data_IF_954644581578
#
_entry.id   IF_954644581578
#
_cell.length_a   1.000
_cell.length_b   1.000
_cell.length_c   1.000
_cell.angle_alpha   90.00
_cell.angle_beta   90.00
_cell.angle_gamma   90.00
#
_symmetry.space_group_name_H-M   'P 1'
#
loop_
_entity.id
_entity.type
_entity.pdbx_description
1 polymer ?
#
# COMPACT_ATOMS: atom_id res chain seq x y z
N UNK A 1 3.14 -106.74 -56.77
CA UNK A 1 3.62 -106.03 -55.32
C UNK A 1 3.72 -104.64 -55.67
N UNK A 2 2.86 -103.46 -55.71
CA UNK A 2 3.64 -102.21 -56.05
C UNK A 2 4.28 -101.58 -54.41
N UNK A 3 5.41 -101.18 -55.36
CA UNK A 3 6.35 -100.13 -54.11
C UNK A 3 6.72 -99.44 -54.91
N UNK A 4 5.62 -98.22 -55.79
CA UNK A 4 6.83 -97.02 -56.28
C UNK A 4 7.07 -96.32 -55.15
N UNK A 5 8.82 -95.94 -55.32
CA UNK A 5 9.00 -94.95 -54.11
C UNK A 5 9.09 -93.99 -54.61
N UNK A 6 8.26 -93.26 -54.98
CA UNK A 6 8.17 -91.52 -55.50
C UNK A 6 9.13 -90.78 -54.31
N UNK A 7 10.08 -90.07 -55.22
CA UNK A 7 11.38 -89.56 -54.89
C UNK A 7 10.80 -87.81 -54.73
N UNK A 8 10.13 -87.96 -53.47
CA UNK A 8 9.77 -86.49 -53.14
C UNK A 8 10.40 -85.11 -53.59
N UNK A 9 10.46 -84.75 -54.36
CA UNK A 9 10.84 -83.44 -54.67
C UNK A 9 10.33 -82.55 -53.94
N UNK A 10 11.01 -81.96 -53.03
CA UNK A 10 10.28 -81.28 -51.79
C UNK A 10 10.38 -79.62 -52.04
N UNK A 11 10.76 -78.91 -52.87
CA UNK A 11 10.52 -78.27 -54.24
C UNK A 11 11.06 -77.68 -55.60
N UNK A 12 10.44 -77.46 -56.27
CA UNK A 12 11.15 -77.00 -58.22
C UNK A 12 10.78 -76.16 -58.14
N UNK A 13 11.23 -75.08 -58.58
CA UNK A 13 11.01 -73.36 -59.39
C UNK A 13 10.56 -74.04 -60.87
N UNK A 14 9.78 -73.42 -61.59
CA UNK A 14 8.80 -73.68 -62.80
C UNK A 14 9.21 -72.52 -63.51
N UNK A 15 9.74 -72.62 -65.05
CA UNK A 15 10.14 -71.60 -65.30
C UNK A 15 8.65 -70.04 -66.09
N UNK A 16 7.62 -70.32 -65.44
CA UNK A 16 6.74 -69.68 -66.11
C UNK A 16 5.63 -69.34 -63.84
N UNK A 17 6.93 -69.15 -63.37
CA UNK A 17 6.63 -68.24 -62.31
C UNK A 17 5.61 -69.02 -61.13
N UNK A 18 5.28 -70.90 -62.23
CA UNK A 18 4.84 -71.80 -60.70
C UNK A 18 6.39 -72.41 -60.24
N UNK A 19 5.42 -73.07 -58.94
CA UNK A 19 6.36 -74.16 -58.60
C UNK A 19 5.40 -75.46 -58.60
N UNK A 20 6.44 -76.33 -58.38
CA UNK A 20 5.62 -77.62 -57.74
C UNK A 20 6.18 -77.75 -56.29
N UNK A 21 5.01 -78.36 -55.51
CA UNK A 21 5.24 -78.24 -53.72
C UNK A 21 4.73 -76.83 -53.09
N UNK A 22 5.49 -76.41 -52.47
CA UNK A 22 5.37 -75.21 -51.90
C UNK A 22 6.15 -73.96 -52.09
N UNK A 23 5.85 -73.11 -53.01
CA UNK A 23 6.25 -72.14 -53.63
C UNK A 23 7.06 -71.20 -53.42
N UNK A 24 6.83 -70.63 -51.77
CA UNK A 24 7.24 -69.92 -50.67
C UNK A 24 8.86 -70.25 -50.69
N UNK A 25 9.29 -71.61 -50.69
CA UNK A 25 11.22 -72.28 -50.61
C UNK A 25 11.51 -72.61 -52.01
N UNK A 26 11.01 -71.85 -52.96
CA UNK A 26 12.52 -71.59 -53.46
C UNK A 26 13.66 -71.02 -54.18
N UNK A 27 14.37 -71.30 -53.86
CA UNK A 27 15.90 -70.41 -53.66
C UNK A 27 16.18 -69.74 -55.11
N UNK A 28 15.54 -69.92 -56.19
CA UNK A 28 15.95 -69.30 -57.44
C UNK A 28 15.55 -68.07 -57.50
N UNK A 29 14.26 -67.57 -56.61
CA UNK A 29 13.96 -66.44 -56.67
C UNK A 29 14.34 -65.57 -55.29
N UNK A 30 15.56 -65.78 -54.31
CA UNK A 30 15.31 -65.07 -53.73
C UNK A 30 16.15 -63.83 -53.67
N UNK A 31 17.70 -64.34 -54.88
CA UNK A 31 18.35 -63.33 -54.80
C UNK A 31 17.33 -62.31 -55.95
N UNK A 32 16.37 -62.30 -56.65
CA UNK A 32 15.51 -61.37 -57.42
C UNK A 32 15.03 -60.40 -56.17
N UNK A 33 14.52 -61.10 -55.41
CA UNK A 33 13.65 -60.40 -54.40
C UNK A 33 14.24 -59.37 -53.23
N UNK A 34 15.32 -60.32 -52.69
CA UNK A 34 16.14 -59.96 -52.09
C UNK A 34 16.84 -58.59 -52.66
N UNK A 35 17.60 -58.45 -54.15
CA UNK A 35 18.11 -57.20 -54.95
C UNK A 35 17.00 -55.84 -54.61
N UNK A 36 15.60 -56.61 -55.03
CA UNK A 36 14.61 -54.92 -55.17
C UNK A 36 14.69 -55.14 -53.50
N UNK A 37 14.41 -55.82 -52.27
CA UNK A 37 14.08 -55.48 -51.22
C UNK A 37 15.61 -54.35 -50.99
N UNK A 38 16.61 -54.96 -51.23
CA UNK A 38 17.26 -53.99 -50.45
C UNK A 38 17.68 -52.64 -51.41
N UNK A 39 17.33 -52.46 -52.90
CA UNK A 39 17.22 -50.99 -53.27
C UNK A 39 15.98 -50.36 -52.91
N UNK A 40 14.56 -51.09 -52.14
CA UNK A 40 13.35 -50.50 -51.84
C UNK A 40 13.61 -49.64 -50.43
N UNK A 41 14.58 -50.60 -49.95
CA UNK A 41 15.16 -50.33 -48.41
C UNK A 41 15.92 -49.22 -48.25
N UNK A 42 17.15 -49.43 -49.40
CA UNK A 42 17.85 -48.02 -49.40
C UNK A 42 17.44 -46.65 -49.54
N UNK A 43 16.34 -46.90 -50.93
CA UNK A 43 15.71 -45.68 -51.52
C UNK A 43 14.53 -45.04 -49.91
N UNK A 44 14.08 -45.74 -49.81
CA UNK A 44 13.54 -45.59 -47.98
C UNK A 44 14.26 -44.98 -46.96
N UNK A 45 15.08 -45.17 -46.68
CA UNK A 45 16.23 -44.98 -45.95
C UNK A 45 16.70 -43.56 -46.30
N UNK A 46 17.28 -43.43 -47.63
CA UNK A 46 17.91 -42.12 -48.09
C UNK A 46 16.33 -41.08 -48.42
N UNK A 47 15.02 -41.59 -48.20
CA UNK A 47 13.97 -40.35 -47.80
C UNK A 47 13.57 -40.09 -46.44
N UNK A 48 13.93 -41.21 -45.23
CA UNK A 48 13.21 -41.06 -44.44
C UNK A 48 14.62 -39.94 -43.55
N UNK A 49 15.80 -40.85 -43.83
CA UNK A 49 17.24 -40.09 -43.45
C UNK A 49 17.30 -38.26 -44.05
N UNK A 50 16.76 -37.88 -45.37
CA UNK A 50 16.87 -36.43 -45.94
C UNK A 50 16.07 -35.78 -45.89
N UNK A 51 14.77 -36.19 -45.47
CA UNK A 51 13.28 -36.04 -45.67
C UNK A 51 12.55 -35.65 -44.32
N UNK A 52 12.15 -37.39 -43.97
CA UNK A 52 11.21 -37.22 -43.44
C UNK A 52 12.00 -36.97 -41.44
N UNK A 53 13.31 -37.20 -41.05
CA UNK A 53 13.59 -36.83 -39.75
C UNK A 53 14.00 -35.49 -40.00
N UNK A 54 14.52 -34.85 -40.92
CA UNK A 54 14.83 -32.91 -40.39
C UNK A 54 13.96 -32.56 -40.30
N UNK A 55 12.90 -32.73 -40.88
CA UNK A 55 11.53 -32.18 -40.80
C UNK A 55 10.84 -32.10 -39.19
N UNK A 56 11.28 -33.50 -38.80
CA UNK A 56 10.89 -33.71 -37.49
C UNK A 56 11.79 -33.11 -36.55
N UNK A 57 12.87 -32.92 -36.76
CA UNK A 57 13.70 -32.53 -36.28
C UNK A 57 13.84 -30.91 -36.13
N UNK A 58 12.99 -30.32 -37.19
CA UNK A 58 12.59 -28.33 -37.33
C UNK A 58 11.54 -28.65 -36.59
N UNK A 59 10.36 -29.14 -36.43
CA UNK A 59 9.41 -28.69 -35.56
C UNK A 59 9.54 -29.24 -33.93
N UNK A 60 10.44 -30.07 -33.66
CA UNK A 60 10.95 -30.15 -32.35
C UNK A 60 11.90 -29.01 -32.17
N UNK A 61 12.56 -28.65 -32.84
CA UNK A 61 13.71 -27.58 -32.50
C UNK A 61 12.90 -25.95 -32.16
N UNK A 62 11.78 -25.29 -33.11
CA UNK A 62 10.86 -24.65 -33.03
C UNK A 62 10.15 -24.94 -31.96
N UNK A 63 9.98 -25.75 -31.33
CA UNK A 63 8.42 -25.92 -30.08
C UNK A 63 9.48 -25.88 -28.93
N UNK A 64 10.59 -26.39 -28.81
CA UNK A 64 11.75 -26.21 -27.82
C UNK A 64 12.40 -24.72 -27.73
N UNK A 65 12.81 -24.44 -28.56
CA UNK A 65 12.92 -22.73 -29.38
C UNK A 65 11.91 -21.70 -28.80
N UNK A 66 10.27 -21.46 -28.94
CA UNK A 66 9.12 -21.72 -28.38
C UNK A 66 8.98 -21.94 -27.07
N UNK A 67 8.68 -22.76 -26.46
CA UNK A 67 9.06 -22.91 -24.95
C UNK A 67 10.36 -21.87 -24.02
N UNK A 68 11.33 -22.07 -24.81
CA UNK A 68 12.76 -21.70 -23.67
C UNK A 68 12.62 -20.35 -23.89
N UNK A 69 12.11 -19.47 -25.41
CA UNK A 69 11.80 -17.54 -25.29
C UNK A 69 10.55 -17.59 -24.17
N UNK A 70 9.52 -18.22 -24.14
CA UNK A 70 8.07 -18.16 -23.53
C UNK A 70 8.44 -18.40 -22.20
N UNK A 71 9.85 -19.31 -21.51
CA UNK A 71 10.06 -19.21 -20.29
C UNK A 71 11.01 -18.07 -19.77
N UNK A 72 12.06 -17.57 -20.56
CA UNK A 72 12.71 -16.54 -20.54
C UNK A 72 12.22 -15.61 -20.36
N UNK A 73 11.13 -15.44 -21.35
CA UNK A 73 9.91 -14.05 -21.14
C UNK A 73 9.08 -14.19 -19.69
N UNK A 74 8.79 -14.69 -19.53
CA UNK A 74 8.13 -15.38 -17.88
C UNK A 74 9.17 -14.63 -16.79
N UNK A 75 10.34 -15.32 -16.71
CA UNK A 75 11.21 -15.13 -15.80
C UNK A 75 11.39 -13.55 -15.69
N UNK A 76 11.57 -13.29 -17.22
CA UNK A 76 12.00 -11.45 -16.93
C UNK A 76 10.59 -10.49 -16.43
N UNK A 77 9.52 -11.00 -16.64
CA UNK A 77 8.43 -10.48 -16.10
C UNK A 77 8.21 -10.22 -14.62
N UNK A 78 8.54 -11.86 -14.17
CA UNK A 78 8.33 -12.21 -12.81
C UNK A 78 9.63 -11.43 -11.63
N UNK A 79 10.43 -11.00 -12.92
CA UNK A 79 11.77 -10.17 -12.22
C UNK A 79 11.53 -8.88 -12.44
N UNK A 80 10.74 -8.48 -13.08
CA UNK A 80 9.96 -6.79 -12.92
C UNK A 80 8.90 -6.46 -12.12
N UNK A 81 8.14 -7.63 -11.89
CA UNK A 81 6.88 -7.65 -11.06
C UNK A 81 7.57 -7.42 -9.83
N UNK A 82 8.51 -8.43 -9.40
CA UNK A 82 9.20 -8.52 -8.06
C UNK A 82 10.07 -6.64 -7.62
N UNK A 83 10.82 -6.26 -8.14
CA UNK A 83 11.46 -5.07 -8.43
C UNK A 83 10.22 -4.23 -8.72
N UNK A 84 9.20 -3.97 -8.78
CA UNK A 84 7.78 -2.92 -8.47
C UNK A 84 7.15 -2.96 -7.93
N UNK A 85 7.22 -4.36 -7.21
CA UNK A 85 6.33 -4.33 -5.61
C UNK A 85 7.65 -3.75 -4.79
N UNK A 86 9.10 -4.23 -4.85
CA UNK A 86 10.01 -3.77 -4.12
C UNK A 86 9.89 -2.28 -3.69
N UNK A 87 10.17 -1.46 -4.93
CA UNK A 87 9.81 -0.02 -5.52
C UNK A 87 8.70 0.38 -4.84
N UNK A 88 7.50 -0.30 -4.98
CA UNK A 88 6.23 0.35 -4.60
C UNK A 88 5.72 0.58 -3.10
N UNK A 89 6.53 -1.04 -2.21
CA UNK A 89 6.69 -0.60 -1.13
C UNK A 89 7.56 -0.15 -0.64
N UNK A 90 9.04 0.82 -0.78
CA UNK A 90 9.83 1.35 -0.44
C UNK A 90 8.96 2.39 -0.55
N UNK A 91 8.23 2.99 -1.79
CA UNK A 91 7.55 4.43 -1.86
C UNK A 91 6.64 4.53 -0.72
N UNK A 92 5.61 3.13 -0.59
CA UNK A 92 4.84 3.63 0.53
C UNK A 92 5.27 3.64 1.94
N UNK A 93 6.48 3.21 2.19
CA UNK A 93 7.15 3.14 3.33
C UNK A 93 7.63 4.84 3.69
N UNK A 94 8.07 4.95 2.76
CA UNK A 94 8.41 6.44 2.41
C UNK A 94 7.67 8.03 2.51
N UNK A 95 6.79 7.30 2.13
CA UNK A 95 5.37 8.26 2.03
C UNK A 95 4.63 8.48 3.65
N UNK A 96 4.57 7.08 4.09
CA UNK A 96 3.85 7.22 5.79
C UNK A 96 5.34 7.87 6.27
N UNK A 97 6.54 7.41 6.46
CA UNK A 97 7.08 8.03 7.40
C UNK A 97 7.58 9.74 6.66
N UNK A 98 7.11 10.27 5.69
CA UNK A 98 6.96 11.70 5.17
C UNK A 98 5.59 12.10 6.14
N UNK A 99 4.29 11.52 5.90
CA UNK A 99 3.16 11.71 6.60
C UNK A 99 3.55 12.34 8.36
N UNK A 100 4.11 11.12 8.63
CA UNK A 100 4.46 10.75 10.36
C UNK A 100 5.33 12.09 10.38
N UNK A 101 6.22 12.58 9.86
CA UNK A 101 7.25 13.89 10.07
C UNK A 101 5.99 14.84 9.49
N UNK A 102 5.26 15.25 9.07
CA UNK A 102 4.40 16.20 8.48
C UNK A 102 3.62 16.48 10.01
N UNK A 103 2.85 15.18 10.21
CA UNK A 103 1.95 15.54 11.46
C UNK A 103 2.68 15.80 12.81
N UNK A 104 4.18 15.73 12.85
CA UNK A 104 4.76 15.66 13.77
C UNK A 104 5.34 17.06 13.93
N UNK A 105 5.30 17.91 12.86
CA UNK A 105 6.08 18.99 12.69
C UNK A 105 4.78 20.10 12.92
N UNK A 106 3.78 19.64 12.12
CA UNK A 106 2.28 20.33 12.36
C UNK A 106 2.16 20.49 13.69
N UNK A 107 1.95 19.06 14.43
CA UNK A 107 1.81 19.53 16.08
C UNK A 107 2.81 20.04 16.76
N UNK A 108 4.07 20.11 16.38
CA UNK A 108 4.63 21.21 17.15
C UNK A 108 4.58 22.31 16.81
N UNK A 109 4.33 23.12 15.62
CA UNK A 109 3.94 24.33 15.04
C UNK A 109 2.54 24.50 15.79
N UNK A 110 1.39 23.99 15.58
CA UNK A 110 0.02 24.45 16.33
C UNK A 110 -0.02 24.40 18.14
N UNK A 111 1.00 23.50 18.53
CA UNK A 111 1.78 23.78 20.13
C UNK A 111 2.12 25.19 20.66
N UNK A 112 3.19 25.98 19.76
CA UNK A 112 3.97 26.52 19.64
C UNK A 112 2.59 27.77 19.61
N UNK A 113 1.99 27.81 18.71
CA UNK A 113 1.15 28.86 18.09
C UNK A 113 -0.33 28.55 19.59
N UNK A 114 -0.12 28.07 20.01
CA UNK A 114 -1.55 27.67 21.30
C UNK A 114 -0.62 28.42 22.19
N UNK A 115 0.79 27.98 22.61
CA UNK A 115 1.39 28.57 24.00
C UNK A 115 1.38 30.41 23.54
N UNK A 116 1.83 30.27 22.52
CA UNK A 116 1.75 32.36 22.36
C UNK A 116 0.64 32.79 22.30
N UNK A 117 -0.91 31.74 21.80
CA UNK A 117 -2.30 32.38 22.04
C UNK A 117 -2.82 32.79 23.61
N UNK A 118 -2.25 31.24 24.15
CA UNK A 118 -2.74 31.67 25.43
C UNK A 118 -1.59 32.51 26.59
N UNK A 119 -0.74 32.42 26.41
CA UNK A 119 0.42 33.89 27.14
C UNK A 119 -0.08 35.32 26.55
N UNK A 120 -0.55 35.15 25.33
CA UNK A 120 -1.03 36.91 25.21
C UNK A 120 -2.50 36.97 25.56
N UNK A 121 -3.61 36.09 25.81
CA UNK A 121 -4.77 36.09 26.42
C UNK A 121 -4.57 36.16 28.09
N UNK A 122 -3.82 35.67 28.50
CA UNK A 122 -2.86 35.51 30.01
C UNK A 122 -2.54 37.15 30.39
N UNK A 123 -1.85 37.65 29.55
CA UNK A 123 -1.25 38.93 29.37
C UNK A 123 -2.55 40.31 29.25
N UNK A 124 -3.18 40.00 28.67
CA UNK A 124 -4.88 40.64 28.04
C UNK A 124 -5.78 40.45 29.59
N UNK A 125 -5.85 39.35 30.01
CA UNK A 125 -6.49 39.48 31.61
C UNK A 125 -6.03 39.95 32.70
N UNK A 126 -4.63 39.75 32.96
CA UNK A 126 -3.75 40.36 33.69
C UNK A 126 -3.75 42.18 33.50
N UNK A 127 -3.62 42.24 32.60
CA UNK A 127 -4.46 44.04 32.63
C UNK A 127 -5.57 44.50 32.57
N UNK A 128 -6.83 43.62 32.13
CA UNK A 128 -8.06 44.43 32.34
C UNK A 128 -8.07 43.76 33.95
N UNK A 129 -8.01 42.40 34.22
CA UNK A 129 -8.15 42.28 36.03
C UNK A 129 -7.48 43.67 36.52
N UNK A 130 -6.61 44.35 36.35
CA UNK A 130 -5.89 45.25 37.01
C UNK A 130 -6.31 46.28 37.09
N UNK A 131 -7.12 46.87 35.89
CA UNK A 131 -7.82 47.91 35.86
C UNK A 131 -9.11 47.63 36.41
N UNK A 132 -10.20 46.73 36.28
CA UNK A 132 -11.07 46.33 37.21
C UNK A 132 -10.83 46.99 38.14
N UNK A 133 -9.69 46.03 38.88
CA UNK A 133 -8.92 46.72 40.44
C UNK A 133 -9.30 48.09 40.67
N UNK A 134 -8.38 48.69 39.79
CA UNK A 134 -8.64 50.05 40.35
C UNK A 134 -9.84 51.20 40.04
N UNK A 135 -10.49 50.23 38.79
CA UNK A 135 -12.08 50.79 38.73
C UNK A 135 -12.95 50.72 40.25
N UNK A 136 -12.96 49.09 40.94
CA UNK A 136 -13.12 48.97 41.90
C UNK A 136 -13.19 49.88 42.83
N UNK A 137 -11.54 49.93 43.23
CA UNK A 137 -11.18 51.07 44.40
C UNK A 137 -11.45 52.02 43.99
N UNK A 138 -11.79 52.86 42.96
CA UNK A 138 -12.45 54.00 42.54
C UNK A 138 -14.18 54.45 42.86
N UNK A 139 -14.59 53.03 43.08
CA UNK A 139 -16.17 53.25 43.03
C UNK A 139 -16.51 53.21 44.57
N UNK A 140 -15.28 52.29 44.89
CA UNK A 140 -14.84 52.41 46.20
C UNK A 140 -15.00 53.24 47.37
N UNK A 141 -13.97 53.88 47.13
CA UNK A 141 -13.77 55.64 47.75
C UNK A 141 -14.92 56.63 47.74
N UNK A 142 -15.45 56.87 46.50
CA UNK A 142 -16.50 57.33 45.83
C UNK A 142 -17.78 57.11 46.64
N UNK A 143 -18.41 55.89 46.89
CA UNK A 143 -19.36 55.32 47.31
C UNK A 143 -18.48 55.77 49.52
N UNK A 144 -18.02 55.61 49.94
CA UNK A 144 -17.16 55.83 51.16
C UNK A 144 -17.82 57.56 50.97
N UNK A 145 -17.26 58.20 50.25
CA UNK A 145 -17.59 59.81 50.63
C UNK A 145 -18.46 60.21 50.03
N UNK A 146 -19.66 59.01 49.53
CA UNK A 146 -21.01 59.55 49.67
C UNK A 146 -21.72 58.99 50.49
N UNK A 147 -21.01 57.98 50.98
CA UNK A 147 -22.05 57.91 52.65
C UNK A 147 -21.67 58.86 54.00
N UNK A 148 -20.19 59.36 53.76
CA UNK A 148 -20.05 60.50 54.48
C UNK A 148 -20.72 61.21 54.43
N UNK A 149 -21.49 62.22 53.26
CA UNK A 149 -21.91 63.68 52.58
C UNK A 149 -23.39 62.60 53.38
N UNK A 150 -24.37 61.97 52.67
CA UNK A 150 -25.54 61.48 53.32
C UNK A 150 -25.55 61.15 54.83
N UNK A 151 -24.93 60.42 55.82
CA UNK A 151 -24.79 60.44 57.09
C UNK A 151 -24.47 62.03 57.59
N UNK A 152 -23.41 63.02 56.94
CA UNK A 152 -23.55 64.40 57.84
C UNK A 152 -24.88 65.01 57.76
N UNK A 153 -25.23 64.77 56.25
CA UNK A 153 -27.13 65.68 56.10
C UNK A 153 -28.09 64.98 57.32
N UNK A 154 -27.96 63.44 57.31
CA UNK A 154 -28.79 62.68 57.85
C UNK A 154 -28.64 63.28 59.69
N UNK A 155 -27.37 63.31 60.12
CA UNK A 155 -27.14 63.47 61.42
C UNK A 155 -27.47 65.14 61.31
N UNK A 156 -27.47 65.78 60.43
CA UNK A 156 -28.13 67.23 60.84
C UNK A 156 -29.18 67.33 61.15
N UNK A 157 -30.23 66.38 60.37
CA UNK A 157 -31.88 66.65 59.81
C UNK A 157 -32.16 66.04 61.47
N UNK A 158 -31.29 64.67 61.98
CA UNK A 158 -31.63 64.07 63.30
C UNK A 158 -31.42 65.51 64.48
N UNK A 159 -30.80 66.09 64.31
CA UNK A 159 -30.42 66.91 65.78
C UNK A 159 -31.07 68.13 65.25
N UNK A 160 -31.93 68.82 64.05
CA UNK A 160 -32.56 69.49 64.29
C UNK A 160 -34.09 69.15 64.69
N UNK A 161 -34.49 67.57 64.16
CA UNK A 161 -35.76 67.18 64.37
C UNK A 161 -35.93 66.65 65.81
N UNK A 162 -34.35 66.83 66.46
CA UNK A 162 -34.75 66.50 68.05
C UNK A 162 -34.70 67.98 68.89
N UNK A 163 -34.76 68.73 68.23
CA UNK A 163 -35.10 70.15 69.26
C UNK A 163 -33.60 70.76 69.25
N UNK A 164 -32.45 70.32 68.95
CA UNK A 164 -30.79 71.05 69.18
C UNK A 164 -30.68 71.53 67.92
N UNK A 165 -29.46 72.77 68.77
CA UNK A 165 -28.91 73.69 67.69
C UNK A 165 -27.68 73.37 67.98
N UNK A 166 -26.90 72.84 66.88
CA UNK A 166 -25.51 72.48 67.25
C UNK A 166 -25.23 73.24 65.66
N UNK A 167 -24.28 73.65 65.92
CA UNK A 167 -23.39 74.56 64.65
C UNK A 167 -22.59 73.36 63.47
N UNK A 168 -23.05 73.80 62.13
CA UNK A 168 -22.74 72.66 61.07
C UNK A 168 -20.99 72.21 61.37
N UNK A 169 -20.07 72.98 62.06
CA UNK A 169 -18.64 72.17 62.49
C UNK A 169 -18.53 70.58 63.10
N UNK A 170 -19.49 71.20 64.57
CA UNK A 170 -19.04 70.27 65.58
C UNK A 170 -19.88 68.75 65.20
N UNK A 171 -21.40 69.02 63.78
CA UNK A 171 -21.67 68.26 63.55
C UNK A 171 -21.12 67.20 62.69
N UNK A 172 -20.50 68.01 62.01
CA UNK A 172 -18.98 67.08 60.40
C UNK A 172 -18.20 67.12 61.21
N UNK A 173 -17.38 67.42 62.42
CA UNK A 173 -16.18 67.09 63.44
C UNK A 173 -16.63 65.86 63.81
N UNK A 174 -18.01 65.51 64.74
CA UNK A 174 -18.69 64.30 65.27
C UNK A 174 -18.43 63.18 64.33
N UNK A 175 -19.34 63.31 63.10
CA UNK A 175 -19.21 62.10 62.21
C UNK A 175 -18.02 61.92 61.81
N UNK A 176 -17.33 62.63 61.26
CA UNK A 176 -16.25 62.36 60.76
C UNK A 176 -14.92 61.40 61.91
N UNK A 177 -15.00 61.82 63.09
CA UNK A 177 -14.26 61.29 64.21
C UNK A 177 -14.79 59.89 64.26
N UNK A 178 -16.34 59.44 64.51
CA UNK A 178 -16.81 58.16 63.96
C UNK A 178 -16.77 57.36 63.07
N UNK A 179 -16.27 57.90 62.16
CA UNK A 179 -16.14 57.20 60.81
C UNK A 179 -14.40 56.81 60.14
N UNK A 180 -13.74 57.50 61.33
CA UNK A 180 -12.30 56.73 61.75
C UNK A 180 -12.37 55.62 62.70
N UNK A 181 -13.25 55.18 63.29
CA UNK A 181 -13.27 54.67 64.53
C UNK A 181 -12.98 52.71 63.62
#
# INVERSE_FOLDING_TARGET
MATETTGQTVSTCVVDGSAVGMPQLCFDWWPNQIFWLTVTLVVIFFFLSRVALPRIAAVLAERQGTITNDLAAAEDLKVKAVEAEEAYNKALANARAEAQKIIAQAKAEIQADLDDATAKADAEIAAKLAESEKTIAAIRDGAMDSVKEVAKDTAKELVAALGGSADARSITSAVTAKMKG
#
